data_IF_954118124574
#
_entry.id   IF_954118124574
#
_cell.length_a   1.000
_cell.length_b   1.000
_cell.length_c   1.000
_cell.angle_alpha   90.00
_cell.angle_beta   90.00
_cell.angle_gamma   90.00
#
_symmetry.space_group_name_H-M   'P 1'
#
loop_
_entity.id
_entity.type
_entity.pdbx_description
1 polymer ?
#
# COMPACT_ATOMS: atom_id res chain seq x y z
N UNK A 1 -22.15 -22.55 36.45
CA UNK A 1 -21.20 -21.19 35.91
C UNK A 1 -19.91 -22.58 35.03
N UNK A 2 -20.10 -24.08 35.43
CA UNK A 2 -19.61 -24.77 34.31
C UNK A 2 -19.59 -24.33 32.71
N UNK A 3 -20.69 -24.53 32.40
CA UNK A 3 -20.94 -24.25 30.79
C UNK A 3 -20.60 -22.87 30.08
N UNK A 4 -20.45 -21.81 30.67
CA UNK A 4 -19.92 -20.65 30.23
C UNK A 4 -18.40 -21.08 29.81
N UNK A 5 -17.90 -21.74 31.17
CA UNK A 5 -16.29 -21.76 30.45
C UNK A 5 -16.21 -22.62 29.12
N UNK A 6 -16.68 -23.81 28.87
CA UNK A 6 -16.83 -24.50 27.78
C UNK A 6 -17.38 -23.58 26.64
N UNK A 7 -17.75 -22.69 26.51
CA UNK A 7 -18.30 -21.98 25.10
C UNK A 7 -16.81 -20.58 25.34
N UNK A 8 -16.84 -20.39 26.21
CA UNK A 8 -15.31 -18.93 26.15
C UNK A 8 -14.36 -19.59 25.75
N UNK A 9 -14.14 -21.10 25.61
CA UNK A 9 -12.80 -21.76 25.45
C UNK A 9 -12.44 -22.03 24.08
N UNK A 10 -13.49 -22.69 23.17
CA UNK A 10 -13.59 -22.68 22.18
C UNK A 10 -14.15 -21.37 21.10
N UNK A 11 -14.22 -20.19 21.33
CA UNK A 11 -14.37 -19.06 21.08
C UNK A 11 -13.35 -18.16 21.23
N UNK A 12 -12.85 -18.17 22.30
CA UNK A 12 -10.86 -17.62 22.68
C UNK A 12 -10.14 -18.60 21.88
N UNK A 13 -10.43 -20.04 22.00
CA UNK A 13 -9.05 -20.45 20.53
C UNK A 13 -9.45 -20.21 19.36
N UNK A 14 -10.92 -19.87 19.11
CA UNK A 14 -11.66 -19.24 17.74
C UNK A 14 -11.12 -18.28 16.92
N UNK A 15 -11.08 -17.16 18.09
CA UNK A 15 -10.40 -15.59 18.63
C UNK A 15 -8.83 -15.49 17.79
N UNK A 16 -7.74 -16.60 19.22
CA UNK A 16 -6.50 -16.66 19.11
C UNK A 16 -5.73 -17.20 18.11
N UNK A 17 -6.54 -18.74 17.23
CA UNK A 17 -6.28 -18.70 15.96
C UNK A 17 -6.84 -17.53 14.81
N UNK A 18 -7.29 -16.74 15.25
CA UNK A 18 -7.88 -15.38 14.39
C UNK A 18 -6.24 -14.61 14.03
N UNK A 19 -5.84 -14.84 15.13
CA UNK A 19 -4.56 -13.51 15.53
C UNK A 19 -3.26 -14.52 14.79
N UNK A 20 -3.29 -15.54 14.47
CA UNK A 20 -2.08 -16.13 13.87
C UNK A 20 -2.26 -16.02 12.57
N UNK A 21 -1.18 -14.77 12.16
CA UNK A 21 -0.97 -14.58 10.69
C UNK A 21 -0.52 -15.36 9.56
N UNK A 22 -1.18 -16.21 8.66
CA UNK A 22 -0.71 -17.02 8.18
C UNK A 22 0.64 -16.56 7.19
N UNK A 23 1.72 -17.62 6.36
CA UNK A 23 2.70 -17.01 5.82
C UNK A 23 2.68 -16.74 4.69
N UNK A 24 1.85 -17.03 4.38
CA UNK A 24 1.00 -16.40 3.02
C UNK A 24 0.75 -14.46 3.19
N UNK A 25 0.42 -14.65 4.03
CA UNK A 25 -0.34 -13.35 4.79
C UNK A 25 1.67 -12.41 5.01
N UNK A 26 2.04 -13.16 6.17
CA UNK A 26 3.23 -12.55 6.36
C UNK A 26 4.22 -12.51 5.02
N UNK A 27 4.15 -13.29 4.20
CA UNK A 27 5.26 -13.08 3.01
C UNK A 27 4.72 -11.54 2.53
N UNK A 28 3.44 -11.08 1.84
CA UNK A 28 2.71 -9.78 1.37
C UNK A 28 2.99 -8.91 2.07
N UNK A 29 2.97 -9.26 3.42
CA UNK A 29 3.15 -7.39 4.25
C UNK A 29 4.85 -7.20 4.04
N UNK A 30 5.39 -8.62 4.36
CA UNK A 30 6.90 -8.52 3.95
C UNK A 30 7.27 -7.93 2.85
N UNK A 31 6.93 -8.42 1.36
CA UNK A 31 6.65 -7.53 0.37
C UNK A 31 6.41 -6.01 0.47
N UNK A 32 5.34 -5.82 0.76
CA UNK A 32 4.39 -4.70 1.12
C UNK A 32 5.37 -3.37 2.03
N UNK A 33 5.42 -3.63 2.87
CA UNK A 33 6.83 -3.39 3.76
C UNK A 33 8.26 -2.51 3.18
N UNK A 34 8.77 -4.01 2.40
CA UNK A 34 10.08 -3.65 1.28
C UNK A 34 9.84 -2.71 0.10
N UNK A 35 8.53 -2.90 -0.53
CA UNK A 35 8.15 -2.20 -1.67
C UNK A 35 8.10 -0.67 -1.28
N UNK A 36 7.54 -0.50 0.30
CA UNK A 36 6.91 0.83 0.50
C UNK A 36 8.71 1.83 0.90
N UNK A 37 9.48 0.69 1.81
CA UNK A 37 10.80 1.27 2.24
C UNK A 37 11.53 1.60 0.51
N UNK A 38 11.46 0.70 -0.68
CA UNK A 38 12.09 0.74 -1.54
C UNK A 38 11.71 2.54 -2.01
N UNK A 39 10.61 2.33 -2.57
CA UNK A 39 9.51 3.90 -2.26
C UNK A 39 10.47 4.95 -2.05
N UNK A 40 10.36 4.98 -0.35
CA UNK A 40 11.07 5.99 0.03
C UNK A 40 12.51 6.16 -0.22
N UNK A 41 13.26 4.85 -0.47
CA UNK A 41 14.91 5.24 -0.58
C UNK A 41 14.83 5.74 -2.18
N UNK A 42 13.77 5.68 -3.15
CA UNK A 42 14.10 5.75 -4.56
C UNK A 42 14.02 7.80 -4.09
N UNK A 43 13.03 8.20 -3.43
CA UNK A 43 12.54 9.40 -3.32
C UNK A 43 13.47 10.09 -2.40
N UNK A 44 14.41 9.50 -1.61
CA UNK A 44 15.49 10.07 -0.98
C UNK A 44 17.01 10.13 -1.13
N UNK A 45 17.29 10.37 -1.99
CA UNK A 45 18.62 10.06 -2.52
C UNK A 45 19.66 10.34 -1.24
N UNK A 46 19.55 11.29 -1.04
CA UNK A 46 20.80 11.69 0.20
C UNK A 46 20.42 10.75 1.49
N UNK A 47 19.47 9.91 1.69
CA UNK A 47 19.06 8.71 3.02
C UNK A 47 18.02 9.37 3.48
N UNK A 48 17.63 8.37 4.48
CA UNK A 48 16.22 8.56 5.15
C UNK A 48 16.43 9.12 6.20
N UNK A 49 17.87 9.56 6.87
CA UNK A 49 17.72 10.20 7.99
C UNK A 49 18.84 11.48 8.07
N UNK A 50 19.01 11.86 6.68
CA UNK A 50 20.10 12.87 6.10
C UNK A 50 19.85 14.48 6.77
N UNK A 51 18.66 14.74 7.13
CA UNK A 51 18.26 15.51 7.89
C UNK A 51 16.95 15.79 8.29
N UNK A 52 16.46 17.14 8.80
CA UNK A 52 15.02 16.93 9.73
C UNK A 52 13.46 16.33 9.06
N UNK A 53 14.00 17.58 7.87
CA UNK A 53 12.57 16.49 6.68
C UNK A 53 12.35 15.21 6.27
N UNK A 54 13.58 14.71 6.04
CA UNK A 54 13.58 13.33 5.48
C UNK A 54 13.40 12.47 6.79
N UNK A 55 14.13 12.63 8.00
CA UNK A 55 13.89 12.02 8.99
C UNK A 55 12.56 12.13 9.61
N UNK A 56 11.71 13.04 9.40
CA UNK A 56 9.90 13.48 10.29
C UNK A 56 9.46 12.09 9.03
N UNK A 57 9.65 12.37 7.92
CA UNK A 57 8.99 11.45 6.79
C UNK A 57 9.11 9.97 6.88
N UNK A 58 10.58 10.03 6.73
CA UNK A 58 10.90 8.38 7.42
C UNK A 58 10.33 8.09 8.85
N UNK A 59 10.08 8.67 9.59
CA UNK A 59 9.52 7.71 11.05
C UNK A 59 8.10 8.27 10.49
N UNK A 60 7.43 8.84 9.96
CA UNK A 60 5.78 8.80 9.90
C UNK A 60 5.68 7.44 9.00
N UNK A 61 6.73 7.18 8.14
CA UNK A 61 6.54 6.39 7.23
C UNK A 61 6.34 5.19 8.28
N UNK A 62 7.62 4.81 9.36
CA UNK A 62 7.53 3.56 9.86
C UNK A 62 6.42 3.58 10.76
N UNK A 63 5.81 4.58 11.35
CA UNK A 63 4.38 4.38 12.24
C UNK A 63 3.51 4.09 11.15
N UNK A 64 3.13 4.53 9.64
CA UNK A 64 2.70 3.89 9.42
C UNK A 64 2.46 2.80 9.07
N UNK A 65 3.80 1.97 8.69
CA UNK A 65 3.88 0.43 8.12
C UNK A 65 3.37 -0.36 8.99
N UNK A 66 3.71 0.30 10.92
CA UNK A 66 3.45 -0.70 11.76
C UNK A 66 2.38 -0.69 12.09
N UNK A 67 1.28 0.62 11.81
CA UNK A 67 0.02 0.76 12.33
C UNK A 67 -0.65 0.00 10.82
N UNK A 68 0.09 -0.22 9.92
CA UNK A 68 -0.73 -1.18 8.62
C UNK A 68 -0.78 -2.60 9.39
N UNK A 69 0.73 -3.14 9.98
CA UNK A 69 0.94 -4.64 10.18
C UNK A 69 -0.23 -5.04 12.03
N UNK A 70 -0.20 -3.64 12.39
CA UNK A 70 -0.88 -3.80 13.75
C UNK A 70 -2.36 -3.82 13.73
N UNK A 71 -2.98 -2.84 12.94
CA UNK A 71 -4.38 -2.63 12.82
C UNK A 71 -4.14 -1.91 11.60
N UNK A 72 -4.54 -2.78 10.52
CA UNK A 72 -4.79 -2.71 9.27
C UNK A 72 -6.04 -2.32 9.03
N UNK A 73 -7.19 -1.77 9.65
CA UNK A 73 -8.34 -1.37 9.34
C UNK A 73 -8.35 0.36 9.81
N UNK A 74 -6.89 0.66 10.30
CA UNK A 74 -7.10 2.22 10.32
C UNK A 74 -6.41 3.11 9.08
N UNK A 75 -6.88 4.07 9.62
CA UNK A 75 -6.46 5.05 8.34
C UNK A 75 -4.72 5.68 8.70
N UNK A 76 -4.23 5.03 10.05
CA UNK A 76 -2.90 5.40 9.96
C UNK A 76 -1.69 4.62 9.03
N UNK A 77 -2.68 3.45 8.02
CA UNK A 77 -1.80 2.64 7.41
C UNK A 77 -1.36 3.73 6.04
N UNK A 78 -2.48 4.82 5.85
CA UNK A 78 -1.88 5.94 4.94
C UNK A 78 -1.03 7.19 5.38
N UNK A 79 -0.15 6.81 6.15
CA UNK A 79 1.01 7.67 6.26
C UNK A 79 2.42 7.03 5.68
N UNK A 80 2.00 5.99 5.52
CA UNK A 80 3.39 5.73 4.47
C UNK A 80 3.40 5.84 3.16
N UNK A 81 2.15 5.63 2.52
CA UNK A 81 2.22 6.15 1.37
C UNK A 81 2.28 7.91 1.16
N UNK A 82 1.52 8.53 2.29
CA UNK A 82 1.60 9.92 2.42
C UNK A 82 2.49 10.64 2.54
N UNK A 83 3.78 9.66 3.36
CA UNK A 83 4.98 10.20 3.36
C UNK A 83 6.39 9.76 2.53
N UNK A 84 5.74 9.14 1.47
CA UNK A 84 6.46 8.80 -0.10
C UNK A 84 6.46 10.26 -0.80
N UNK A 85 5.08 10.35 -1.06
CA UNK A 85 4.16 11.47 -1.80
C UNK A 85 4.67 12.66 -1.42
N UNK A 86 4.99 13.35 0.09
CA UNK A 86 5.60 14.50 0.51
C UNK A 86 6.98 14.41 0.11
N UNK A 87 7.36 13.44 0.26
CA UNK A 87 9.31 13.35 -0.42
C UNK A 87 9.31 13.73 -1.62
N UNK A 88 8.68 13.36 -2.49
CA UNK A 88 8.27 13.46 -3.82
C UNK A 88 8.23 15.27 -4.74
N UNK A 89 7.47 15.81 -3.61
CA UNK A 89 7.00 17.36 -3.72
C UNK A 89 8.22 18.49 -3.57
N UNK A 90 9.13 18.31 -2.77
CA UNK A 90 10.33 19.07 -2.54
C UNK A 90 11.51 19.05 -4.12
N UNK A 91 11.28 17.87 -4.61
CA UNK A 91 12.01 17.38 -5.68
C UNK A 91 11.96 18.07 -6.85
N UNK A 92 13.26 18.75 -7.09
CA UNK A 92 12.85 19.72 -8.34
C UNK A 92 13.36 19.12 -9.59
N UNK A 93 14.26 18.20 -9.25
CA UNK A 93 14.94 17.28 -10.54
C UNK A 93 14.33 15.80 -10.03
N UNK A 94 12.86 15.76 -10.46
CA UNK A 94 12.40 14.10 -10.40
C UNK A 94 12.90 13.01 -11.97
N UNK A 95 13.35 12.41 -12.29
CA UNK A 95 13.95 12.25 -13.26
C UNK A 95 12.09 11.02 -13.36
N UNK A 96 12.08 11.16 -14.79
CA UNK A 96 10.63 10.21 -15.23
C UNK A 96 10.74 8.76 -14.84
N UNK A 97 11.75 8.25 -15.42
CA UNK A 97 12.51 7.04 -14.53
C UNK A 97 12.21 6.73 -12.92
N UNK A 98 12.80 7.18 -12.36
CA UNK A 98 12.57 7.52 -10.97
C UNK A 98 10.99 7.51 -10.46
N UNK A 99 10.43 8.15 -10.94
CA UNK A 99 8.74 8.50 -10.99
C UNK A 99 8.25 7.30 -11.32
N UNK A 100 8.54 6.82 -12.05
CA UNK A 100 7.85 5.60 -12.44
C UNK A 100 8.36 4.10 -12.04
N UNK A 101 9.42 4.21 -11.28
CA UNK A 101 9.94 3.73 -10.02
C UNK A 101 9.15 3.24 -8.76
N UNK A 102 9.19 4.51 -8.54
CA UNK A 102 8.81 5.13 -6.70
C UNK A 102 6.96 4.56 -6.71
N UNK A 103 6.50 5.29 -8.15
CA UNK A 103 4.96 4.39 -8.68
C UNK A 103 4.63 2.99 -8.84
N UNK A 104 5.36 2.30 -9.21
CA UNK A 104 5.54 0.85 -9.33
C UNK A 104 5.85 0.60 -7.84
N UNK A 105 6.82 0.96 -6.77
CA UNK A 105 6.74 0.33 -5.54
C UNK A 105 5.42 0.58 -4.53
N UNK A 106 5.07 2.22 -4.53
CA UNK A 106 3.80 1.81 -4.24
C UNK A 106 2.52 1.41 -4.41
N UNK A 107 2.52 1.12 -5.69
CA UNK A 107 1.38 0.11 -6.18
C UNK A 107 1.78 -1.53 -6.05
N UNK A 108 2.93 -1.76 -5.78
CA UNK A 108 3.12 -2.98 -5.63
C UNK A 108 2.88 -3.57 -3.91
N UNK A 109 3.37 -2.04 -3.00
CA UNK A 109 2.86 -2.09 -1.48
C UNK A 109 1.66 -1.91 -1.32
N UNK A 110 0.88 -1.43 -1.93
CA UNK A 110 -1.14 -1.30 -2.01
C UNK A 110 -1.08 -2.82 -2.28
N UNK A 111 -1.20 -3.44 -3.76
CA UNK A 111 -1.61 -4.91 -4.27
C UNK A 111 -0.84 -6.38 -3.14
N UNK A 112 -0.01 -6.02 -2.16
CA UNK A 112 0.44 -6.58 -1.24
C UNK A 112 -0.04 -6.88 -0.27
N UNK A 113 -0.51 -5.12 0.47
CA UNK A 113 -1.58 -4.83 1.43
C UNK A 113 -2.80 -5.26 1.66
N UNK A 114 -3.18 -5.18 0.22
CA UNK A 114 -4.57 -5.39 -0.02
C UNK A 114 -4.86 -6.78 -0.21
N UNK A 115 -4.16 -8.20 -0.46
CA UNK A 115 -3.60 -9.24 -0.28
C UNK A 115 -3.93 -9.65 0.19
N UNK A 116 -2.98 -9.09 1.55
CA UNK A 116 -2.96 -10.02 2.98
C UNK A 116 -3.98 -9.45 4.04
N UNK A 117 -4.75 -7.99 3.39
CA UNK A 117 -6.28 -7.82 4.38
C UNK A 117 -7.27 -8.75 3.61
N UNK A 118 -7.18 -9.46 2.34
CA UNK A 118 -8.36 -10.27 1.34
C UNK A 118 -8.31 -11.32 2.19
N UNK A 119 -7.27 -12.10 1.67
CA UNK A 119 -6.58 -13.63 2.17
C UNK A 119 -7.17 -14.06 3.18
N UNK A 120 -8.61 -15.07 3.15
CA UNK A 120 -8.52 -15.67 4.77
C UNK A 120 -7.28 -16.64 5.46
N UNK A 121 -7.15 -16.37 6.55
CA UNK A 121 -6.23 -17.08 6.96
C UNK A 121 -5.63 -18.86 7.01
N UNK A 122 -6.65 -19.38 6.15
CA UNK A 122 -6.71 -20.56 6.04
C UNK A 122 -6.43 -20.96 4.65
N UNK A 123 -6.65 -20.05 3.90
CA UNK A 123 -6.92 -20.08 2.55
C UNK A 123 -5.17 -19.95 1.77
N UNK A 124 -5.23 -21.00 0.98
CA UNK A 124 -3.68 -21.22 0.24
C UNK A 124 -4.10 -20.12 -1.17
N UNK A 125 -2.53 -19.25 -1.92
CA UNK A 125 -3.16 -18.41 -2.81
C UNK A 125 -2.68 -19.78 -3.84
N UNK A 126 -4.28 -19.84 -4.41
CA UNK A 126 -3.86 -20.52 -5.74
C UNK A 126 -3.38 -19.87 -7.04
N UNK A 127 -2.50 -20.28 -7.75
CA UNK A 127 -2.68 -19.47 -8.96
C UNK A 127 -3.66 -18.95 -9.71
N UNK A 128 -4.81 -19.14 -9.34
CA UNK A 128 -6.18 -18.22 -9.87
C UNK A 128 -6.67 -16.75 -9.15
N UNK A 129 -6.20 -16.99 -8.46
CA UNK A 129 -6.00 -16.08 -7.30
C UNK A 129 -5.17 -15.30 -7.64
N UNK A 130 -3.62 -15.20 -7.77
CA UNK A 130 -2.74 -14.40 -8.48
C UNK A 130 -3.21 -14.03 -10.11
N UNK A 131 -3.79 -14.66 -10.67
CA UNK A 131 -3.99 -14.31 -12.00
C UNK A 131 -5.49 -13.61 -12.18
N UNK A 132 -6.01 -13.37 -11.46
CA UNK A 132 -7.53 -12.80 -10.47
C UNK A 132 -6.61 -10.69 -10.45
N UNK A 133 -6.22 -11.39 -9.32
CA UNK A 133 -5.13 -10.42 -8.85
C UNK A 133 -4.36 -9.25 -10.07
N UNK A 134 -3.27 -10.24 -10.62
CA UNK A 134 -2.86 -9.60 -11.95
C UNK A 134 -3.99 -8.76 -12.91
N UNK A 135 -4.74 -9.41 -13.20
CA UNK A 135 -5.46 -8.64 -14.17
C UNK A 135 -6.36 -7.45 -13.87
N UNK A 136 -6.81 -7.62 -12.17
CA UNK A 136 -7.38 -6.06 -11.57
C UNK A 136 -6.21 -5.41 -11.40
N UNK A 137 -4.89 -5.52 -10.95
CA UNK A 137 -3.88 -4.44 -11.21
C UNK A 137 -3.88 -3.72 -12.38
N UNK A 138 -3.68 -5.24 -13.87
CA UNK A 138 -3.72 -4.50 -15.31
C UNK A 138 -4.45 -3.48 -15.45
N UNK A 139 -5.67 -3.67 -15.09
CA UNK A 139 -6.77 -2.45 -15.29
C UNK A 139 -6.11 -1.12 -14.67
N UNK A 140 -6.12 -1.21 -13.50
CA UNK A 140 -5.68 0.04 -12.79
C UNK A 140 -4.36 0.83 -13.30
N UNK A 141 -3.47 0.07 -13.36
CA UNK A 141 -2.08 0.07 -14.80
C UNK A 141 -2.87 0.80 -15.96
N UNK A 142 -3.12 0.11 -16.77
CA UNK A 142 -4.04 0.98 -17.87
C UNK A 142 -4.94 2.11 -17.84
N UNK A 143 -5.50 1.95 -16.78
CA UNK A 143 -6.28 3.17 -16.46
C UNK A 143 -5.51 4.45 -15.61
N UNK A 144 -4.56 4.51 -15.27
CA UNK A 144 -3.49 4.55 -14.69
C UNK A 144 -2.92 5.85 -15.84
N UNK A 145 -2.44 5.10 -16.60
CA UNK A 145 -1.53 5.44 -17.78
C UNK A 145 -2.13 6.26 -19.03
N UNK A 146 -3.77 5.82 -19.01
CA UNK A 146 -4.41 6.96 -19.62
C UNK A 146 -4.66 7.83 -19.12
N UNK A 147 -4.94 8.25 -17.88
CA UNK A 147 -4.90 9.39 -17.10
C UNK A 147 -3.76 10.34 -17.30
N UNK A 148 -2.91 9.71 -17.27
CA UNK A 148 -1.31 10.96 -17.49
C UNK A 148 -1.52 10.77 -18.86
N UNK A 149 -1.32 10.13 -19.28
CA UNK A 149 -1.38 10.28 -21.15
C UNK A 149 -2.97 11.24 -21.44
N UNK A 150 -4.06 11.26 -20.86
CA UNK A 150 -5.06 12.68 -20.65
C UNK A 150 -4.37 13.81 -20.43
N UNK A 151 -4.18 13.82 -19.00
CA UNK A 151 -3.51 14.68 -18.41
C UNK A 151 -2.51 15.67 -19.33
N UNK A 152 -1.08 15.21 -19.64
CA UNK A 152 -0.12 15.87 -20.43
C UNK A 152 -0.92 16.10 -21.89
N UNK A 153 -1.95 15.75 -22.22
CA UNK A 153 -2.43 15.57 -23.77
C UNK A 153 -3.26 16.90 -23.69
N UNK A 154 -4.34 17.23 -22.40
CA UNK A 154 -5.00 18.74 -22.00
C UNK A 154 -3.97 19.63 -21.41
N UNK A 155 -2.59 19.46 -20.62
CA UNK A 155 -2.04 20.51 -20.39
C UNK A 155 -0.89 20.99 -21.10
N UNK A 156 -1.02 22.23 -21.58
CA UNK A 156 -0.34 23.05 -22.32
C UNK A 156 0.81 23.25 -21.65
N UNK A 157 0.92 22.81 -20.34
CA UNK A 157 1.98 23.42 -19.49
C UNK A 157 3.30 22.09 -18.89
N UNK A 158 4.61 22.21 -18.92
CA UNK A 158 4.81 21.17 -18.83
C UNK A 158 4.92 20.90 -17.46
N UNK A 159 4.19 19.70 -17.08
CA UNK A 159 3.65 19.03 -15.80
C UNK A 159 4.91 18.43 -15.46
N UNK A 160 5.40 18.95 -13.75
CA UNK A 160 6.21 18.81 -13.31
C UNK A 160 5.99 16.57 -13.24
N UNK A 161 7.21 16.00 -13.10
CA UNK A 161 7.34 14.42 -12.80
C UNK A 161 6.89 14.17 -11.65
N UNK A 162 6.51 15.32 -10.67
CA UNK A 162 5.82 14.96 -9.25
C UNK A 162 4.68 14.42 -9.20
N UNK A 163 3.72 15.44 -10.41
CA UNK A 163 2.42 14.92 -10.84
C UNK A 163 1.75 13.70 -10.95
N UNK A 164 2.73 12.64 -11.09
CA UNK A 164 1.58 11.41 -11.43
C UNK A 164 2.02 10.36 -10.70
N UNK A 165 2.49 11.02 -9.68
CA UNK A 165 2.01 10.49 -7.87
C UNK A 165 1.20 10.11 -7.35
N UNK A 166 0.32 12.15 -7.34
CA UNK A 166 -1.07 11.83 -7.19
C UNK A 166 -1.85 11.14 -7.59
N UNK A 167 -1.41 10.96 -9.10
CA UNK A 167 -2.58 10.49 -10.09
C UNK A 167 -2.84 9.03 -9.77
N UNK A 168 -1.24 8.44 -9.17
CA UNK A 168 -1.58 6.89 -8.86
C UNK A 168 -1.94 6.76 -7.55
N UNK A 169 -2.03 7.64 -6.41
CA UNK A 169 -2.59 7.54 -5.36
C UNK A 169 -4.32 7.87 -5.72
N UNK A 170 -4.88 8.74 -6.43
CA UNK A 170 -5.57 8.76 -6.58
C UNK A 170 -6.84 7.43 -7.32
N UNK A 171 -5.88 7.18 -8.53
CA UNK A 171 -5.99 5.70 -8.30
C UNK A 171 -6.14 4.52 -7.42
N UNK A 172 -5.47 4.86 -6.76
CA UNK A 172 -5.40 3.97 -5.80
C UNK A 172 -6.65 4.11 -4.58
N UNK A 173 -6.98 5.51 -4.19
CA UNK A 173 -8.06 5.65 -3.91
C UNK A 173 -9.35 5.62 -4.27
N UNK A 174 -9.30 5.28 -5.16
CA UNK A 174 -10.38 4.96 -6.27
C UNK A 174 -10.76 3.34 -6.48
N UNK A 175 -10.02 2.45 -6.37
CA UNK A 175 -9.97 1.19 -5.89
C UNK A 175 -10.11 0.71 -4.61
N UNK A 176 -10.11 1.56 -3.60
CA UNK A 176 -10.73 1.65 -2.14
C UNK A 176 -11.97 2.18 -2.28
N UNK A 177 -11.94 2.71 -3.22
CA UNK A 177 -14.08 3.42 -2.95
C UNK A 177 -14.89 2.15 -3.70
N UNK A 178 -14.11 1.48 -4.91
CA UNK A 178 -15.03 0.69 -5.78
C UNK A 178 -14.85 -0.94 -4.43
N UNK A 179 -14.30 -0.87 -3.89
CA UNK A 179 -14.00 -2.75 -3.37
C UNK A 179 -15.43 -2.24 -2.73
N UNK A 180 -16.42 -3.77 -2.64
CA UNK A 180 -17.87 -3.70 -1.70
C UNK A 180 -17.44 -3.65 -0.65
N UNK A 181 -18.10 -2.42 0.48
CA UNK A 181 -18.04 -2.81 1.37
C UNK A 181 -19.26 -3.62 2.22
N UNK A 182 -18.48 -4.65 2.61
CA UNK A 182 -20.11 -5.07 3.67
C UNK A 182 -20.30 -3.98 4.74
N UNK A 183 -21.83 -3.70 4.34
CA UNK A 183 -22.62 -3.20 4.92
C UNK A 183 -22.78 -3.71 6.29
N UNK A 184 -22.43 -3.08 7.67
CA UNK A 184 -22.18 -3.49 9.09
C UNK A 184 -24.19 -3.88 8.91
#
# INVERSE_FOLDING_TARGET
MRWIQRFVDPLARGLLLLRTVSPEQAGLRLLGLAATVAALLLTMPGGLFSGLGPALLSLAAIAGLIASTLAPDSDLGLLAPAAVVLALVPQAELTVGRAVLVALCLLAAHCAWALAATIPLHSRLTRAAWALTGRAHLVVLVASAAGALLVLLVSRVDLGPWMLVPAVLALAALTVVVLPRRER
#
